data_IF_284899801024
#
_entry.id   IF_284899801024
#
_cell.length_a   1.000
_cell.length_b   1.000
_cell.length_c   1.000
_cell.angle_alpha   90.00
_cell.angle_beta   90.00
_cell.angle_gamma   90.00
#
_symmetry.space_group_name_H-M   'P 1'
#
loop_
_entity.id
_entity.type
_entity.pdbx_description
1 polymer ?
#
# COMPACT_ATOMS: atom_id res chain seq x y z
N UNK A 1 -29.30 -16.83 -5.82
CA UNK A 1 -28.63 -15.42 -4.85
C UNK A 1 -28.67 -14.81 -6.54
N UNK A 2 -29.07 -13.03 -6.38
CA UNK A 2 -28.89 -12.19 -7.65
C UNK A 2 -27.44 -12.30 -8.08
N UNK A 3 -28.24 -11.70 -9.61
CA UNK A 3 -27.25 -11.74 -10.72
C UNK A 3 -26.21 -10.48 -10.10
N UNK A 4 -25.24 -10.14 -10.01
CA UNK A 4 -24.28 -8.81 -9.74
C UNK A 4 -24.18 -8.35 -10.97
N UNK A 5 -24.07 -6.88 -11.15
CA UNK A 5 -23.82 -6.25 -12.17
C UNK A 5 -22.49 -6.62 -12.93
N UNK A 6 -22.25 -6.32 -14.29
CA UNK A 6 -20.87 -6.92 -14.46
C UNK A 6 -19.53 -6.43 -13.76
N UNK A 7 -19.49 -5.20 -13.34
CA UNK A 7 -18.69 -4.61 -12.81
C UNK A 7 -18.22 -4.66 -11.50
N UNK A 8 -19.10 -4.68 -10.81
CA UNK A 8 -18.97 -5.07 -9.15
C UNK A 8 -18.48 -6.71 -9.08
N UNK A 9 -18.89 -7.64 -10.48
CA UNK A 9 -17.96 -8.84 -10.47
C UNK A 9 -16.50 -8.70 -10.97
N UNK A 10 -16.19 -7.61 -11.59
CA UNK A 10 -14.69 -7.29 -11.74
C UNK A 10 -13.87 -7.14 -10.93
N UNK A 11 -14.98 -6.18 -9.87
CA UNK A 11 -13.88 -5.92 -8.88
C UNK A 11 -13.92 -7.39 -7.66
N UNK A 12 -14.97 -7.90 -7.31
CA UNK A 12 -14.49 -9.24 -6.36
C UNK A 12 -13.95 -10.05 -6.99
N UNK A 13 -13.38 -10.16 -8.94
CA UNK A 13 -12.63 -11.33 -9.02
C UNK A 13 -11.16 -10.60 -8.97
N UNK A 14 -10.85 -9.03 -9.18
CA UNK A 14 -9.85 -8.84 -8.98
C UNK A 14 -8.84 -8.78 -7.42
N UNK A 15 -10.44 -8.98 -6.38
CA UNK A 15 -10.18 -8.74 -4.91
C UNK A 15 -9.54 -10.02 -4.69
N UNK A 16 -10.00 -10.82 -5.39
CA UNK A 16 -9.63 -12.43 -5.11
C UNK A 16 -8.52 -12.63 -5.44
N UNK A 17 -7.95 -12.45 -6.82
CA UNK A 17 -7.06 -12.34 -7.25
C UNK A 17 -6.23 -11.33 -6.51
N UNK A 18 -6.15 -10.20 -5.64
CA UNK A 18 -4.97 -10.08 -4.89
C UNK A 18 -4.89 -10.96 -3.99
N UNK A 19 -5.84 -11.28 -3.26
CA UNK A 19 -5.80 -12.30 -1.84
C UNK A 19 -5.05 -13.63 -2.74
N UNK A 20 -5.60 -13.89 -3.66
CA UNK A 20 -4.22 -15.76 -4.16
C UNK A 20 -3.05 -14.97 -4.26
N UNK A 21 -2.85 -13.60 -4.66
CA UNK A 21 -1.37 -13.38 -4.94
C UNK A 21 -0.44 -12.75 -3.78
N UNK A 22 -1.17 -12.71 -2.61
CA UNK A 22 -0.49 -12.06 -1.64
C UNK A 22 -0.44 -14.11 -0.58
N UNK A 23 -0.77 -14.49 -0.35
CA UNK A 23 -0.83 -15.72 0.02
C UNK A 23 0.52 -16.75 -0.71
N UNK A 24 -0.06 -17.07 -1.87
CA UNK A 24 0.79 -17.81 -2.48
C UNK A 24 1.52 -17.63 -4.22
N UNK A 25 1.21 -16.44 -4.67
CA UNK A 25 2.17 -15.75 -5.62
C UNK A 25 1.08 -16.06 -6.72
N UNK A 26 2.18 -16.19 -8.13
CA UNK A 26 1.71 -17.08 -9.42
C UNK A 26 0.70 -18.38 -9.30
N UNK A 27 1.73 -18.92 -8.44
CA UNK A 27 1.14 -20.43 -8.19
C UNK A 27 -0.21 -20.58 -7.66
N UNK A 28 -0.60 -20.19 -6.56
CA UNK A 28 -1.87 -19.52 -5.75
C UNK A 28 -3.02 -19.20 -7.13
N UNK A 29 -2.59 -18.47 -7.73
CA UNK A 29 -3.62 -18.00 -8.85
C UNK A 29 -3.84 -18.78 -10.16
N UNK A 30 -4.48 -19.32 -9.45
CA UNK A 30 -5.39 -20.43 -10.74
C UNK A 30 -7.11 -20.10 -10.60
N UNK A 31 -7.28 -20.59 -12.11
CA UNK A 31 -8.88 -20.46 -12.39
C UNK A 31 -9.76 -20.69 -11.02
N UNK A 32 -9.72 -22.15 -11.26
CA UNK A 32 -10.25 -22.87 -10.12
C UNK A 32 -10.56 -22.15 -8.74
N UNK A 33 -8.69 -21.79 -7.92
CA UNK A 33 -9.00 -21.31 -7.23
C UNK A 33 -9.82 -19.85 -6.89
N UNK A 34 -9.53 -19.11 -8.34
CA UNK A 34 -10.02 -17.63 -8.44
C UNK A 34 -11.91 -18.14 -8.17
N UNK A 35 -12.55 -19.18 -9.40
CA UNK A 35 -13.78 -18.95 -9.61
C UNK A 35 -14.61 -19.69 -7.90
N UNK A 36 -13.70 -20.43 -7.51
CA UNK A 36 -14.32 -21.58 -5.99
C UNK A 36 -14.54 -20.04 -5.11
N UNK A 37 -13.17 -18.77 -5.11
CA UNK A 37 -13.11 -17.49 -4.15
C UNK A 37 -14.23 -16.77 -4.51
N UNK A 38 -14.63 -16.64 -5.33
CA UNK A 38 -15.92 -15.65 -6.22
C UNK A 38 -17.46 -16.49 -6.37
N UNK A 39 -17.66 -17.99 -6.15
CA UNK A 39 -18.76 -18.28 -6.23
C UNK A 39 -19.09 -18.79 -8.11
N UNK A 40 -17.96 -18.66 -8.66
CA UNK A 40 -18.20 -19.12 -9.94
C UNK A 40 -17.68 -20.07 -10.58
N UNK A 41 -18.11 -20.81 -11.78
CA UNK A 41 -17.10 -22.31 -12.41
C UNK A 41 -16.14 -21.02 -13.35
N UNK A 42 -14.98 -21.99 -13.66
CA UNK A 42 -14.02 -21.79 -14.49
C UNK A 42 -14.05 -20.42 -15.70
N UNK A 43 -14.84 -21.69 -16.37
CA UNK A 43 -15.29 -20.77 -17.43
C UNK A 43 -16.07 -19.30 -17.77
N UNK A 44 -16.47 -19.08 -16.53
CA UNK A 44 -17.56 -18.28 -16.56
C UNK A 44 -16.88 -16.88 -15.88
N UNK A 45 -15.49 -16.81 -15.32
CA UNK A 45 -14.75 -15.64 -15.32
C UNK A 45 -14.24 -15.12 -16.46
N UNK A 46 -14.05 -15.88 -17.53
CA UNK A 46 -13.96 -15.28 -18.83
C UNK A 46 -14.69 -14.37 -19.12
N UNK A 47 -15.77 -14.75 -19.24
CA UNK A 47 -16.86 -13.44 -19.93
C UNK A 47 -16.91 -12.28 -18.91
N UNK A 48 -16.05 -12.15 -17.76
CA UNK A 48 -15.80 -10.31 -17.57
C UNK A 48 -14.17 -10.62 -17.47
N UNK A 49 -13.56 -10.80 -17.99
CA UNK A 49 -12.21 -10.82 -18.65
C UNK A 49 -11.33 -11.64 -19.79
N UNK A 50 -11.12 -11.11 -20.66
CA UNK A 50 -10.62 -12.06 -21.61
C UNK A 50 -9.36 -13.02 -22.05
N UNK A 51 -8.87 -12.97 -20.51
CA UNK A 51 -7.75 -13.64 -19.80
C UNK A 51 -7.00 -13.74 -18.66
N UNK A 52 -6.19 -14.38 -17.98
CA UNK A 52 -6.18 -14.19 -16.67
C UNK A 52 -5.14 -13.17 -16.77
N UNK A 53 -4.02 -12.62 -17.95
CA UNK A 53 -3.46 -11.25 -17.60
C UNK A 53 -4.17 -10.16 -17.38
N UNK A 54 -5.45 -10.13 -18.11
CA UNK A 54 -6.55 -9.05 -17.54
C UNK A 54 -7.33 -8.90 -16.52
N UNK A 55 -7.20 -10.05 -15.62
CA UNK A 55 -7.55 -9.88 -14.07
C UNK A 55 -6.32 -9.41 -13.25
N UNK A 56 -4.79 -9.49 -13.62
CA UNK A 56 -3.69 -9.40 -12.63
C UNK A 56 -3.77 -7.81 -13.16
N UNK A 57 -3.96 -6.98 -14.08
CA UNK A 57 -4.08 -5.78 -14.65
C UNK A 57 -5.24 -4.99 -13.64
N UNK A 58 -6.69 -5.53 -14.11
CA UNK A 58 -7.51 -5.13 -13.01
C UNK A 58 -7.45 -5.19 -11.35
N UNK A 59 -6.30 -6.55 -10.98
CA UNK A 59 -6.20 -6.59 -9.65
C UNK A 59 -5.16 -5.47 -9.64
N UNK A 60 -3.54 -5.41 -10.56
CA UNK A 60 -3.14 -3.89 -10.27
C UNK A 60 -3.56 -2.70 -9.97
N UNK A 61 -5.22 -2.42 -10.75
CA UNK A 61 -5.70 -1.57 -10.89
C UNK A 61 -6.21 -1.17 -9.13
N UNK A 62 -6.65 -1.91 -8.61
CA UNK A 62 -7.39 -2.00 -7.47
C UNK A 62 -6.11 -1.70 -6.43
N UNK A 63 -5.03 -2.55 -6.49
CA UNK A 63 -3.58 -2.19 -5.79
C UNK A 63 -3.35 -0.62 -5.69
N UNK A 64 -3.38 -0.06 -6.65
CA UNK A 64 -3.08 1.21 -7.01
C UNK A 64 -3.94 2.05 -6.74
N UNK A 65 -5.19 1.73 -6.59
CA UNK A 65 -6.19 2.68 -6.27
C UNK A 65 -6.33 2.78 -4.74
N UNK A 66 -5.76 2.04 -3.70
CA UNK A 66 -6.15 1.85 -2.41
C UNK A 66 -4.84 2.25 -1.98
N UNK A 67 -3.73 2.69 -2.90
CA UNK A 67 -2.50 3.07 -1.98
C UNK A 67 -2.48 4.84 -2.60
N UNK A 68 -3.26 5.19 -3.45
CA UNK A 68 -3.31 6.72 -3.97
C UNK A 68 -3.86 7.10 -3.46
N UNK A 69 -4.89 7.12 -2.63
CA UNK A 69 -6.05 7.98 -1.78
C UNK A 69 -4.95 8.48 -0.57
N UNK A 70 -4.11 7.94 0.02
CA UNK A 70 -3.06 8.41 0.92
C UNK A 70 -2.10 9.29 0.26
N UNK A 71 -2.09 9.82 -1.03
CA UNK A 71 -0.82 10.51 -1.26
C UNK A 71 -1.46 11.87 -1.67
N UNK A 72 -2.53 12.06 -1.55
CA UNK A 72 -3.52 13.67 -1.58
C UNK A 72 -3.67 14.26 -0.71
N UNK A 73 -2.61 14.81 -0.10
CA UNK A 73 -2.22 15.50 1.53
C UNK A 73 -2.21 17.23 1.00
N UNK A 74 -3.05 17.80 1.19
CA UNK A 74 -3.26 19.36 0.86
C UNK A 74 -2.78 20.44 1.71
N UNK A 75 -1.85 19.64 2.97
CA UNK A 75 -1.64 20.43 4.51
C UNK A 75 -0.28 21.32 3.62
N UNK A 76 -0.11 22.37 3.83
CA UNK A 76 0.74 23.14 3.93
C UNK A 76 2.57 22.21 4.80
N UNK A 77 2.39 22.33 5.89
CA UNK A 77 2.90 21.53 6.78
C UNK A 77 3.50 20.37 6.22
N UNK A 78 4.59 20.24 5.75
CA UNK A 78 5.01 18.98 5.37
C UNK A 78 5.42 17.71 6.62
N UNK A 79 5.15 17.95 8.23
CA UNK A 79 4.99 17.13 9.07
C UNK A 79 3.69 16.58 9.18
N UNK A 80 2.45 17.60 9.42
CA UNK A 80 1.08 17.01 9.06
C UNK A 80 0.54 16.51 7.89
N UNK A 81 1.48 16.57 6.57
CA UNK A 81 1.19 15.81 5.55
C UNK A 81 1.54 14.49 5.81
N UNK A 82 3.00 13.82 6.49
CA UNK A 82 3.59 12.92 6.66
C UNK A 82 1.91 12.18 8.18
N UNK A 83 1.91 12.76 8.61
CA UNK A 83 0.86 12.31 9.63
C UNK A 83 -0.21 11.89 9.11
N UNK A 84 -1.30 12.84 8.16
CA UNK A 84 -2.13 12.49 7.48
C UNK A 84 -1.85 11.34 6.36
N UNK A 85 -0.92 11.03 6.34
CA UNK A 85 -0.51 10.28 5.27
C UNK A 85 -0.33 9.13 6.14
N UNK A 86 0.42 9.10 7.01
CA UNK A 86 0.21 7.90 8.00
C UNK A 86 -0.28 6.96 8.46
N UNK A 87 -1.79 8.07 9.27
CA UNK A 87 -2.94 7.67 9.98
C UNK A 87 -3.87 6.57 8.82
N UNK A 88 -4.12 7.60 7.30
CA UNK A 88 -4.53 6.89 6.60
C UNK A 88 -4.10 5.40 5.70
N UNK A 89 -2.74 5.24 5.38
CA UNK A 89 -1.82 4.60 5.42
C UNK A 89 -2.03 2.80 6.67
N UNK A 90 -1.90 3.61 7.53
CA UNK A 90 -1.94 2.60 9.18
C UNK A 90 -3.95 2.16 8.83
N UNK A 91 -4.94 3.09 8.93
CA UNK A 91 -6.15 2.23 7.90
C UNK A 91 -6.27 1.32 7.13
N UNK A 92 -5.73 1.53 6.30
CA UNK A 92 -5.46 0.90 5.20
C UNK A 92 -4.93 -0.41 5.32
N UNK A 93 -3.69 -0.52 5.88
CA UNK A 93 -2.90 -1.92 6.27
C UNK A 93 -3.82 -2.36 7.57
N UNK A 94 -4.63 -1.84 7.97
CA UNK A 94 -5.24 -2.81 8.92
C UNK A 94 -6.49 -3.23 8.71
N UNK A 95 -6.89 -2.91 7.66
CA UNK A 95 -8.36 -3.02 7.25
C UNK A 95 -8.12 -4.02 6.13
N UNK A 96 -6.55 -4.08 5.50
CA UNK A 96 -6.95 -5.11 4.26
C UNK A 96 -5.08 -5.70 4.35
N UNK A 97 -4.70 -6.37 5.28
CA UNK A 97 -3.13 -6.48 5.69
C UNK A 97 -2.90 -7.58 4.29
N UNK A 98 -3.58 -7.70 3.08
CA UNK A 98 -2.67 -7.80 1.32
C UNK A 98 -2.35 -7.03 0.96
N UNK A 99 -2.45 -5.62 1.05
CA UNK A 99 -1.88 -4.50 0.64
C UNK A 99 -0.78 -4.86 1.00
N UNK A 100 -0.47 -4.60 2.70
CA UNK A 100 0.86 -4.42 3.19
C UNK A 100 1.56 -5.82 2.76
N UNK A 101 1.21 -7.12 2.75
CA UNK A 101 2.09 -7.95 1.69
C UNK A 101 2.54 -7.96 0.39
N UNK A 102 1.47 -7.86 -0.11
CA UNK A 102 1.88 -7.34 -1.81
C UNK A 102 2.71 -6.45 -2.30
N UNK A 103 2.85 -5.08 -1.10
CA UNK A 103 3.81 -4.35 -1.33
C UNK A 103 5.38 -4.55 -1.23
N UNK A 104 5.37 -5.67 -0.44
CA UNK A 104 6.66 -6.08 0.45
C UNK A 104 7.62 -7.47 -0.37
N UNK A 105 6.70 -8.69 -1.30
CA UNK A 105 7.22 -9.23 -1.70
C UNK A 105 6.77 -9.45 -3.08
N UNK A 106 7.07 -8.37 -4.30
CA UNK A 106 7.30 -8.70 -5.19
C UNK A 106 5.93 -9.20 -6.21
N UNK A 107 5.47 -10.16 -5.47
CA UNK A 107 4.34 -10.89 -6.27
C UNK A 107 3.38 -10.77 -6.92
N UNK A 108 3.39 -9.10 -7.07
CA UNK A 108 1.99 -8.33 -8.05
C UNK A 108 3.24 -8.14 -9.07
N UNK A 109 5.01 -7.68 -8.61
CA UNK A 109 5.29 -7.62 -10.18
C UNK A 109 5.79 -8.79 -10.61
N UNK A 110 5.83 -9.73 -9.96
CA UNK A 110 5.71 -11.20 -10.59
C UNK A 110 4.83 -11.68 -11.36
N UNK A 111 3.89 -11.73 -10.98
CA UNK A 111 2.12 -11.97 -11.77
C UNK A 111 2.20 -11.17 -12.92
N UNK A 112 2.58 -9.97 -12.72
CA UNK A 112 2.02 -8.92 -14.12
C UNK A 112 2.78 -9.03 -15.37
N UNK A 113 2.01 -8.73 -16.11
CA UNK A 113 2.59 -9.01 -18.06
C UNK A 113 4.27 -7.80 -17.75
N UNK A 114 5.34 -8.57 -18.49
CA UNK A 114 6.23 -7.65 -18.26
C UNK A 114 6.36 -6.33 -18.79
N UNK A 115 5.56 -5.69 -20.03
CA UNK A 115 5.30 -4.64 -19.75
C UNK A 115 4.21 -4.09 -18.88
N UNK A 116 3.96 -4.11 -17.76
CA UNK A 116 2.77 -3.56 -17.13
C UNK A 116 4.59 -3.52 -15.07
N UNK A 117 5.41 -4.45 -15.49
CA UNK A 117 5.71 -4.04 -14.12
C UNK A 117 6.68 -3.44 -14.02
N UNK A 118 6.77 -2.06 -14.62
CA UNK A 118 7.25 -0.85 -14.30
C UNK A 118 5.97 -0.18 -14.05
N UNK A 119 5.02 -0.51 -14.59
CA UNK A 119 3.37 0.57 -13.54
C UNK A 119 3.83 0.12 -12.28
N UNK A 120 3.52 -1.67 -11.70
CA UNK A 120 3.48 -1.98 -10.87
C UNK A 120 4.73 -1.31 -9.15
N UNK A 121 6.03 -1.19 -9.76
CA UNK A 121 6.71 -1.05 -9.24
C UNK A 121 6.37 0.60 -9.35
N UNK A 122 5.77 1.86 -10.15
CA UNK A 122 5.83 2.98 -10.33
C UNK A 122 4.76 3.27 -8.94
N UNK A 123 4.17 1.97 -8.98
CA UNK A 123 2.82 2.71 -7.78
C UNK A 123 3.85 2.34 -5.81
N UNK A 124 4.86 1.68 -6.18
CA UNK A 124 5.27 1.64 -5.32
C UNK A 124 6.39 2.66 -4.55
N UNK A 125 6.97 3.22 -5.13
CA UNK A 125 7.78 3.94 -5.68
C UNK A 125 7.05 5.71 -5.51
N UNK A 126 5.86 6.02 -5.73
CA UNK A 126 4.98 7.09 -5.40
C UNK A 126 4.91 7.12 -3.78
N UNK A 127 5.06 5.79 -3.01
CA UNK A 127 4.44 6.30 -1.61
C UNK A 127 6.03 6.86 -1.24
N UNK A 128 7.34 6.43 -1.62
CA UNK A 128 8.47 6.74 -1.29
C UNK A 128 8.79 8.20 -1.40
N UNK A 129 8.23 8.49 -2.88
CA UNK A 129 8.45 9.75 -3.11
C UNK A 129 8.16 10.42 -2.76
N UNK A 130 6.86 10.43 -2.29
CA UNK A 130 6.40 11.52 -0.89
C UNK A 130 6.91 11.62 0.50
N UNK A 131 6.95 10.14 0.92
CA UNK A 131 7.54 10.37 2.54
C UNK A 131 9.02 11.37 1.97
N UNK A 132 9.57 10.89 1.32
CA UNK A 132 11.26 11.95 0.82
C UNK A 132 11.04 13.19 0.80
N UNK A 133 9.72 13.73 0.17
CA UNK A 133 9.02 15.13 -0.29
C UNK A 133 9.04 15.79 0.65
N UNK A 134 8.77 15.28 1.81
CA UNK A 134 7.92 15.82 2.87
C UNK A 134 8.91 15.63 3.87
N UNK A 135 9.51 14.61 4.23
CA UNK A 135 10.78 14.85 5.13
C UNK A 135 11.60 15.64 4.35
N UNK A 136 12.49 15.49 3.21
CA UNK A 136 13.13 17.10 2.87
C UNK A 136 12.76 18.38 2.86
N UNK A 137 11.36 18.25 2.89
CA UNK A 137 10.78 19.87 3.19
C UNK A 137 11.38 20.21 4.69
N UNK A 138 10.97 19.51 5.70
CA UNK A 138 10.31 19.09 7.04
C UNK A 138 12.03 19.77 7.02
N UNK A 139 12.64 19.12 6.77
CA UNK A 139 14.70 18.89 7.22
C UNK A 139 15.07 20.34 6.41
N UNK A 140 14.22 20.89 5.26
CA UNK A 140 14.69 22.36 5.00
C UNK A 140 14.40 23.57 5.90
N UNK A 141 13.15 23.33 6.40
CA UNK A 141 12.73 23.78 7.73
C UNK A 141 13.04 23.56 9.14
N UNK A 142 13.66 23.03 8.76
CA UNK A 142 14.80 22.42 10.42
C UNK A 142 13.50 22.00 11.75
N UNK A 143 12.60 21.12 10.80
CA UNK A 143 11.21 20.53 11.48
C UNK A 143 11.24 19.65 12.14
N UNK A 144 12.40 18.88 11.57
CA UNK A 144 13.25 17.85 11.57
C UNK A 144 14.82 17.56 12.29
N UNK A 145 14.96 16.34 12.48
CA UNK A 145 16.57 16.16 12.86
C UNK A 145 17.53 16.35 11.38
N UNK A 146 18.96 17.29 11.91
CA UNK A 146 19.62 17.32 10.60
C UNK A 146 20.38 16.44 10.94
N UNK A 147 21.27 15.90 11.59
CA UNK A 147 22.41 14.75 11.78
C UNK A 147 22.07 13.51 11.23
N UNK A 148 20.83 13.29 10.92
CA UNK A 148 20.47 11.82 10.48
C UNK A 148 19.80 11.94 8.79
N UNK A 149 20.59 11.31 7.72
CA UNK A 149 20.02 11.10 6.27
C UNK A 149 18.65 11.18 5.92
N UNK A 150 18.22 12.03 5.43
CA UNK A 150 16.63 11.63 4.38
C UNK A 150 16.09 10.46 4.82
N UNK A 151 17.06 9.56 3.82
CA UNK A 151 16.49 7.96 3.49
C UNK A 151 16.37 7.27 4.66
N UNK A 152 17.51 7.43 5.92
CA UNK A 152 17.27 7.06 7.19
C UNK A 152 15.99 6.97 8.01
N UNK A 153 15.44 8.51 7.82
CA UNK A 153 14.37 8.91 8.62
C UNK A 153 12.78 8.56 7.75
N UNK A 154 13.48 8.20 6.17
CA UNK A 154 11.96 7.89 5.52
C UNK A 154 11.98 6.19 6.08
N UNK A 155 12.73 5.12 6.40
CA UNK A 155 12.98 3.70 6.35
C UNK A 155 12.05 3.74 8.02
N UNK A 156 12.88 4.75 8.82
CA UNK A 156 11.96 4.87 10.00
C UNK A 156 10.43 5.00 10.24
N UNK A 157 10.16 6.24 9.19
CA UNK A 157 8.52 6.29 9.02
C UNK A 157 7.49 5.07 8.71
N UNK A 158 8.55 4.20 7.93
CA UNK A 158 7.96 3.33 7.42
C UNK A 158 8.39 1.94 8.00
N UNK A 159 9.36 1.97 8.67
CA UNK A 159 9.28 0.57 9.67
C UNK A 159 8.30 0.85 10.36
N UNK A 160 8.16 2.24 11.16
CA UNK A 160 7.03 1.72 12.11
C UNK A 160 5.55 1.86 11.77
N UNK A 161 5.55 2.30 10.69
CA UNK A 161 4.04 1.92 9.73
C UNK A 161 3.82 0.45 9.11
N UNK A 162 4.68 -0.25 9.23
CA UNK A 162 4.84 -1.28 8.74
C UNK A 162 4.52 -2.64 10.27
N UNK A 163 5.41 -2.59 11.15
CA UNK A 163 5.68 -2.64 12.63
C UNK A 163 3.98 -2.68 12.97
N UNK A 164 3.65 -1.50 13.41
CA UNK A 164 2.09 -1.22 13.87
C UNK A 164 0.68 -1.89 13.46
N UNK A 165 1.47 -1.49 12.16
CA UNK A 165 -0.18 -2.53 11.47
C UNK A 165 -0.34 -3.66 11.34
N UNK A 166 1.09 -5.16 11.95
CA UNK A 166 1.04 -6.13 12.14
C UNK A 166 0.83 -6.02 13.57
N UNK A 167 0.24 -5.35 14.10
CA UNK A 167 0.12 -5.21 15.86
C UNK A 167 -1.19 -4.76 15.54
N UNK A 168 -2.22 -5.70 16.31
CA UNK A 168 -3.27 -4.94 16.71
C UNK A 168 -3.76 -4.65 17.76
N UNK A 169 -2.72 -4.57 18.89
CA UNK A 169 -2.94 -3.54 19.79
C UNK A 169 -2.02 -1.84 19.46
N UNK A 170 -1.60 -2.08 19.00
CA UNK A 170 -0.92 -0.54 17.91
C UNK A 170 -2.02 0.62 17.90
N UNK A 171 -1.51 1.63 18.40
CA UNK A 171 -2.36 2.65 18.37
C UNK A 171 -1.75 3.90 17.31
N UNK A 172 -2.82 3.52 16.17
CA UNK A 172 -1.60 4.70 15.39
C UNK A 172 -1.32 6.52 15.65
N UNK A 173 -2.22 6.79 16.49
CA UNK A 173 -1.88 8.05 16.85
C UNK A 173 -0.84 8.14 17.95
N UNK A 174 -0.65 7.13 18.75
CA UNK A 174 0.37 6.85 19.73
C UNK A 174 1.66 6.61 18.27
N UNK A 175 1.90 5.74 17.87
CA UNK A 175 2.72 5.35 17.05
C UNK A 175 3.58 6.72 16.54
N UNK A 176 2.38 7.37 15.56
CA UNK A 176 3.08 8.63 14.82
C UNK A 176 3.60 9.77 16.03
N UNK A 177 2.86 9.95 17.36
CA UNK A 177 3.36 10.61 18.31
C UNK A 177 5.03 10.60 18.11
N UNK A 178 5.64 9.19 18.50
CA UNK A 178 6.64 8.84 19.13
C UNK A 178 7.47 8.48 18.23
N UNK A 179 7.01 8.55 16.75
CA UNK A 179 7.78 8.38 15.77
C UNK A 179 8.65 9.87 15.06
N UNK A 180 7.42 11.18 15.45
CA UNK A 180 7.30 12.41 14.95
C UNK A 180 8.52 12.86 16.22
N UNK A 181 8.17 12.77 17.39
CA UNK A 181 9.73 12.70 18.40
C UNK A 181 11.21 12.41 17.88
N UNK A 182 11.22 11.14 17.56
CA UNK A 182 12.22 10.70 17.12
C UNK A 182 13.01 11.09 15.83
N UNK A 183 11.86 12.03 15.23
CA UNK A 183 11.94 12.47 13.48
C UNK A 183 12.46 13.85 14.37
N UNK A 184 12.12 14.51 15.25
CA UNK A 184 12.44 16.07 15.55
C UNK A 184 14.29 15.78 16.26
N UNK A 185 14.08 14.66 16.63
CA UNK A 185 15.35 14.61 18.13
C UNK A 185 14.86 15.29 19.32
N UNK A 186 16.05 14.87 20.39
CA UNK A 186 15.63 15.80 21.79
C UNK A 186 15.67 17.02 21.46
N UNK A 187 14.31 17.92 22.26
CA UNK A 187 14.59 19.33 22.06
C UNK A 187 15.82 19.56 22.46
N UNK A 188 16.57 20.35 21.19
CA UNK A 188 17.73 21.08 22.55
C UNK A 188 17.60 22.09 23.35
N UNK A 189 17.44 21.76 24.31
CA UNK A 189 16.72 22.27 25.73
C UNK A 189 18.03 21.87 26.68
N UNK A 190 18.82 22.72 27.10
CA UNK A 190 20.02 23.39 27.90
C UNK A 190 21.59 22.61 27.56
N UNK A 191 21.79 23.51 26.54
CA UNK A 191 23.55 23.88 27.45
C UNK A 191 23.60 25.48 26.94
#
# INVERSE_FOLDING_TARGET
>A
MARLPAAERQVQIAEAALALLAEGGTAALTTAALGRAVGLRDASLFRHFPHKAAIVAAAVDRFEACLAESLDRPEADPLARLAGFFAHRQALLRARPVILRLAFNERLVEAADPADRPRVLGILSRSRLFLRACLAEARAAGLVRQDVPVDVLQWTVMGAMRGAALDPAADPDAVWSHVSRLLRGADKRSS
#
